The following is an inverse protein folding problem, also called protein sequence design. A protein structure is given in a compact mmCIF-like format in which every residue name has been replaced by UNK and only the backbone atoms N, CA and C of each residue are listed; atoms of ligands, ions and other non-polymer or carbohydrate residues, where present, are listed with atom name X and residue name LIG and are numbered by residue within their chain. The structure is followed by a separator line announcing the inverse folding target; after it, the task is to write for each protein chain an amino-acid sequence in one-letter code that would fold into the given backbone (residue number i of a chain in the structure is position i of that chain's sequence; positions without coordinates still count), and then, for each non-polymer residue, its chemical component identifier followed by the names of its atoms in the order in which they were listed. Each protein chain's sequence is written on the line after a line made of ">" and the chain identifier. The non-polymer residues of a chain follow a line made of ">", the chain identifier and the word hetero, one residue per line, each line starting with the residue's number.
data_IF_711397466933
#
_entry.id   IF_711397466933
#
_cell.length_a   1.000
_cell.length_b   1.000
_cell.length_c   1.000
_cell.angle_alpha   90.00
_cell.angle_beta   90.00
_cell.angle_gamma   90.00
#
_symmetry.space_group_name_H-M   'P 1'
#
loop_
_entity.id
_entity.type
_entity.pdbx_description
1 polymer ?
#
# COMPACT_ATOMS: atom_id res chain seq x y z
N UNK A 1 32.77 -38.41 30.26
CA UNK A 1 31.48 -38.03 30.15
C UNK A 1 30.67 -36.95 31.07
N UNK A 2 32.11 -36.45 31.94
CA UNK A 2 30.75 -34.64 32.81
C UNK A 2 30.80 -34.11 32.23
N UNK A 3 31.79 -33.08 30.84
CA UNK A 3 31.37 -32.24 29.56
C UNK A 3 30.05 -32.53 29.31
N UNK A 4 30.08 -33.64 28.47
CA UNK A 4 28.83 -33.75 27.69
C UNK A 4 27.62 -33.82 28.67
N UNK A 5 27.32 -34.21 30.04
CA UNK A 5 26.04 -33.50 30.77
C UNK A 5 25.91 -32.43 31.29
N UNK A 6 26.72 -31.55 30.90
CA UNK A 6 26.68 -29.84 31.36
C UNK A 6 26.69 -29.10 29.99
N UNK A 7 27.17 -29.57 28.83
CA UNK A 7 26.94 -29.23 27.81
C UNK A 7 25.38 -29.27 27.65
N UNK A 8 24.79 -30.31 27.45
CA UNK A 8 23.17 -30.69 27.17
C UNK A 8 22.24 -30.15 27.73
N UNK A 9 22.75 -29.56 29.86
CA UNK A 9 21.83 -28.86 30.33
C UNK A 9 21.46 -27.39 29.92
N UNK A 10 22.92 -26.83 29.63
CA UNK A 10 22.76 -25.90 28.82
C UNK A 10 21.80 -25.77 27.85
N UNK A 11 22.01 -26.54 26.72
CA UNK A 11 21.02 -26.81 25.62
C UNK A 11 19.89 -26.57 25.78
N UNK A 12 19.62 -27.67 26.56
CA UNK A 12 18.39 -27.39 27.56
C UNK A 12 17.48 -26.17 27.92
N UNK A 13 18.54 -25.49 28.86
CA UNK A 13 17.80 -24.31 28.97
C UNK A 13 17.93 -23.02 28.33
N UNK A 14 18.64 -23.25 27.15
CA UNK A 14 19.10 -22.18 26.09
C UNK A 14 17.35 -22.64 24.98
N UNK A 15 17.24 -23.66 25.02
CA UNK A 15 16.10 -24.41 24.43
C UNK A 15 14.65 -23.69 24.80
N UNK A 16 14.83 -24.31 26.31
CA UNK A 16 13.72 -23.48 26.70
C UNK A 16 13.17 -21.99 27.13
N UNK A 17 14.33 -21.16 27.16
CA UNK A 17 14.31 -19.88 26.87
C UNK A 17 13.95 -19.63 25.73
N UNK A 18 14.36 -20.03 24.52
CA UNK A 18 14.14 -20.08 23.25
C UNK A 18 12.52 -20.33 22.89
N UNK A 19 12.10 -21.45 23.72
CA UNK A 19 10.03 -21.57 23.91
C UNK A 19 9.45 -20.69 24.19
N UNK A 20 10.61 -20.14 25.30
CA UNK A 20 9.54 -18.95 26.20
C UNK A 20 9.77 -17.78 25.30
N UNK A 21 10.68 -17.57 24.94
CA UNK A 21 10.86 -16.31 24.00
C UNK A 21 9.81 -16.44 22.64
N UNK A 22 9.65 -17.42 21.94
CA UNK A 22 8.54 -17.77 21.00
C UNK A 22 7.08 -17.33 21.16
N UNK A 23 7.06 -18.10 22.62
CA UNK A 23 5.62 -18.29 23.07
C UNK A 23 5.36 -16.71 23.33
N UNK A 24 6.29 -15.98 24.28
CA UNK A 24 5.85 -14.59 24.65
C UNK A 24 5.51 -13.85 22.90
N UNK A 25 6.70 -13.89 21.59
CA UNK A 25 6.25 -13.09 20.34
C UNK A 25 5.20 -13.41 19.84
N UNK A 26 5.04 -14.38 20.05
CA UNK A 26 3.41 -15.35 19.48
C UNK A 26 2.59 -14.67 19.85
N UNK A 27 2.36 -14.90 21.10
CA UNK A 27 1.21 -13.70 21.68
C UNK A 27 0.82 -12.81 21.30
N UNK A 28 2.06 -11.65 21.55
CA UNK A 28 1.91 -10.50 20.92
C UNK A 28 1.55 -10.16 19.77
N UNK A 29 2.37 -11.22 18.59
CA UNK A 29 1.69 -11.15 17.61
C UNK A 29 0.20 -11.65 17.26
N UNK A 30 -0.54 -12.22 18.05
CA UNK A 30 -1.67 -13.05 17.88
C UNK A 30 -2.12 -11.51 18.58
N UNK A 31 -1.99 -11.26 19.50
CA UNK A 31 -2.72 -9.72 20.32
C UNK A 31 -3.12 -8.32 19.25
N UNK A 32 -2.16 -8.27 18.28
CA UNK A 32 -2.09 -7.00 17.63
C UNK A 32 -2.59 -7.59 16.38
N UNK A 33 -2.45 -9.07 16.21
CA UNK A 33 -3.50 -9.29 14.71
C UNK A 33 -4.79 -8.53 15.08
N UNK A 34 -5.58 -8.95 15.47
CA UNK A 34 -6.67 -9.06 16.90
C UNK A 34 -7.42 -7.32 16.76
N UNK A 35 -6.13 -6.68 17.50
CA UNK A 35 -5.94 -5.40 17.07
C UNK A 35 -6.04 -4.70 16.32
N UNK A 36 -5.40 -5.30 15.06
CA UNK A 36 -5.18 -4.80 13.52
C UNK A 36 -6.90 -4.94 12.63
N UNK A 37 -7.45 -6.18 13.43
CA UNK A 37 -8.42 -6.33 12.40
C UNK A 37 -9.62 -6.32 12.56
N UNK A 38 -10.00 -5.20 13.85
CA UNK A 38 -10.91 -5.26 14.78
C UNK A 38 -10.83 -3.20 14.10
N UNK A 39 -9.33 -2.79 14.13
CA UNK A 39 -8.94 -1.48 14.30
C UNK A 39 -9.04 -0.74 12.94
N UNK A 40 -8.47 -1.22 11.82
CA UNK A 40 -8.06 -1.00 10.54
C UNK A 40 -9.01 -0.67 9.82
N UNK A 41 -10.41 -1.52 9.75
CA UNK A 41 -11.85 -1.25 8.96
C UNK A 41 -12.13 -0.08 10.05
N UNK A 42 -11.83 0.41 11.05
CA UNK A 42 -13.01 1.76 11.63
C UNK A 42 -12.15 2.63 12.00
N UNK A 43 -10.94 2.42 12.07
CA UNK A 43 -10.09 3.99 12.37
C UNK A 43 -9.26 4.10 11.08
N UNK A 44 -9.17 5.75 10.78
CA UNK A 44 -8.73 5.77 9.64
C UNK A 44 -7.09 5.51 9.17
N UNK A 45 -7.22 5.27 8.27
CA UNK A 45 -5.20 4.59 7.34
C UNK A 45 -5.17 5.75 6.71
N UNK A 46 -3.91 5.60 6.36
CA UNK A 46 -3.48 6.46 5.45
C UNK A 46 -2.53 5.84 4.45
N UNK A 47 -2.52 5.77 3.18
CA UNK A 47 -1.98 4.93 2.00
C UNK A 47 -1.20 6.26 1.09
N UNK A 48 -0.09 6.00 1.59
CA UNK A 48 0.97 7.23 0.73
C UNK A 48 1.69 6.29 -0.65
N UNK A 49 1.56 6.67 -1.91
CA UNK A 49 2.19 6.12 -2.94
C UNK A 49 3.68 6.99 -2.79
N UNK A 50 4.80 6.53 -2.54
CA UNK A 50 6.24 7.04 -2.65
C UNK A 50 7.30 6.58 -3.82
N UNK A 51 7.62 7.70 -4.37
CA UNK A 51 9.10 7.32 -5.23
C UNK A 51 10.19 8.45 -4.93
N UNK A 52 11.42 7.44 -4.66
CA UNK A 52 12.71 8.31 -4.84
C UNK A 52 12.23 9.17 -3.41
N UNK A 53 11.62 8.98 -2.46
CA UNK A 53 11.29 9.79 -1.04
C UNK A 53 10.25 10.84 -1.08
N UNK A 54 9.29 11.13 -2.46
CA UNK A 54 8.58 12.15 -3.24
C UNK A 54 7.40 11.40 -2.84
N UNK A 55 6.29 11.95 -2.20
CA UNK A 55 4.86 11.93 -2.40
C UNK A 55 4.08 11.91 -3.74
N UNK A 56 3.79 10.91 -4.47
CA UNK A 56 3.31 11.27 -5.37
C UNK A 56 1.84 11.18 -5.65
N UNK A 57 1.20 10.02 -4.64
CA UNK A 57 -0.80 10.23 -4.39
C UNK A 57 -0.29 9.92 -3.06
N UNK A 58 -1.91 9.92 -2.31
CA UNK A 58 -2.17 9.17 -1.34
C UNK A 58 -3.99 9.54 -0.84
N UNK A 59 -4.14 8.56 -0.01
CA UNK A 59 -5.35 8.45 0.31
C UNK A 59 -5.68 8.05 1.71
N UNK A 60 -6.57 8.63 2.53
CA UNK A 60 -7.25 7.85 3.74
C UNK A 60 -8.06 7.25 3.24
N UNK A 61 -8.89 6.33 3.78
CA UNK A 61 -9.82 5.23 4.68
C UNK A 61 -10.19 4.20 3.38
N UNK A 62 -8.72 3.92 2.69
CA UNK A 62 -8.95 3.11 1.32
C UNK A 62 -9.52 2.13 1.59
N UNK A 63 -9.43 1.14 2.85
CA UNK A 63 -10.21 -0.24 3.23
C UNK A 63 -10.89 0.15 4.01
N UNK A 64 -11.43 0.96 4.30
CA UNK A 64 -12.92 1.44 5.01
C UNK A 64 -13.79 1.09 4.41
N UNK A 65 -15.29 0.98 5.23
CA UNK A 65 -16.49 0.66 4.85
C UNK A 65 -16.54 2.28 4.11
N UNK A 66 -16.74 3.41 4.33
CA UNK A 66 -16.63 4.42 3.37
C UNK A 66 -15.74 4.57 1.95
N UNK A 67 -16.39 5.28 1.50
CA UNK A 67 -15.89 6.02 0.23
C UNK A 67 -13.70 6.15 0.80
N UNK A 68 -12.83 6.11 -0.39
CA UNK A 68 -11.61 6.90 -0.01
C UNK A 68 -11.57 7.88 -0.20
N UNK A 69 -11.32 8.92 0.39
CA UNK A 69 -11.04 9.96 0.65
C UNK A 69 -9.10 10.47 0.29
N UNK A 70 -9.27 10.78 -1.19
CA UNK A 70 -7.54 11.82 -1.92
C UNK A 70 -7.36 12.41 -0.51
N UNK A 71 -5.72 12.52 -0.34
CA UNK A 71 -5.27 13.82 0.14
C UNK A 71 -5.13 15.38 -0.58
N UNK A 72 -5.54 16.21 0.34
CA UNK A 72 -5.26 17.55 -0.55
C UNK A 72 -3.54 17.53 -0.71
N UNK A 73 -3.91 18.82 -1.67
CA UNK A 73 -2.30 19.09 -2.00
C UNK A 73 -1.77 19.29 -0.61
N UNK A 74 -2.30 20.57 0.05
CA UNK A 74 -1.87 20.64 1.55
C UNK A 74 -1.46 19.72 2.47
N UNK A 75 -2.06 18.71 2.56
CA UNK A 75 -1.52 17.12 3.30
C UNK A 75 -0.79 16.44 2.70
N UNK A 76 -0.46 16.41 2.07
CA UNK A 76 0.64 16.03 0.86
C UNK A 76 1.70 16.77 1.22
N UNK A 77 1.67 18.16 0.88
CA UNK A 77 2.77 18.75 1.30
C UNK A 77 3.51 18.76 2.92
N UNK A 78 2.48 18.54 3.57
CA UNK A 78 2.58 18.52 5.49
C UNK A 78 3.62 17.09 5.10
N UNK A 79 2.73 16.24 4.99
CA UNK A 79 3.46 14.75 4.79
C UNK A 79 4.60 14.68 4.10
N UNK A 80 5.30 15.43 3.24
CA UNK A 80 6.26 15.60 2.02
C UNK A 80 7.17 16.05 3.45
N UNK A 81 6.94 17.30 3.79
CA UNK A 81 7.91 17.88 4.94
C UNK A 81 8.17 16.74 6.44
N UNK A 82 6.94 16.42 6.85
CA UNK A 82 7.19 15.24 8.05
C UNK A 82 8.32 14.32 7.59
N UNK A 83 7.83 13.46 6.11
CA UNK A 83 8.94 12.52 5.75
C UNK A 83 10.36 12.99 5.64
N UNK A 84 10.90 14.30 5.33
CA UNK A 84 12.36 14.75 5.34
C UNK A 84 13.09 15.52 6.24
N UNK A 85 11.85 15.61 7.54
CA UNK A 85 12.48 16.21 8.53
C UNK A 85 12.71 15.05 10.15
N UNK A 86 11.36 14.44 10.41
CA UNK A 86 11.33 14.06 11.22
C UNK A 86 11.27 12.45 10.89
N UNK A 87 11.15 11.89 9.64
CA UNK A 87 11.21 10.36 9.80
C UNK A 87 9.62 10.07 9.96
N UNK A 88 9.51 8.80 9.70
CA UNK A 88 7.72 8.33 9.25
C UNK A 88 6.91 8.11 10.84
N UNK A 89 7.11 8.12 12.17
CA UNK A 89 6.58 8.33 12.93
C UNK A 89 5.72 9.64 13.29
N UNK A 90 6.32 10.80 13.06
CA UNK A 90 5.53 12.29 12.60
C UNK A 90 4.12 11.93 11.43
N UNK A 91 4.35 10.79 11.24
CA UNK A 91 3.15 11.20 9.68
C UNK A 91 2.19 10.44 10.52
N UNK A 92 2.07 9.33 11.24
CA UNK A 92 0.60 8.30 12.00
C UNK A 92 0.22 9.13 12.19
N UNK A 93 0.37 10.57 13.12
CA UNK A 93 -0.50 11.69 13.72
C UNK A 93 -1.94 11.49 14.37
N UNK A 94 -3.49 11.24 13.42
CA UNK A 94 -4.20 10.25 13.96
C UNK A 94 -4.68 9.46 13.15
N UNK A 95 -3.85 8.81 12.02
CA UNK A 95 -4.23 7.30 11.48
C UNK A 95 -3.59 6.71 12.84
N UNK A 96 -4.59 5.34 12.22
CA UNK A 96 -3.92 4.04 12.93
C UNK A 96 -3.17 3.29 12.57
N UNK A 97 -2.66 3.29 11.13
CA UNK A 97 -1.64 2.60 10.28
C UNK A 97 -1.53 3.72 9.46
N UNK A 98 -0.21 3.97 8.82
CA UNK A 98 0.54 4.59 7.28
C UNK A 98 1.26 3.49 6.78
N UNK A 99 0.71 3.72 5.54
CA UNK A 99 1.12 2.68 4.14
C UNK A 99 1.88 3.29 3.50
N UNK A 100 3.12 3.30 3.37
CA UNK A 100 4.13 4.04 2.17
C UNK A 100 4.48 2.69 1.59
N UNK A 101 3.56 3.01 0.07
CA UNK A 101 3.75 1.79 -1.01
C UNK A 101 4.87 2.42 -1.76
N UNK A 102 6.21 1.82 -2.32
CA UNK A 102 6.82 2.08 -3.23
C UNK A 102 6.41 2.17 -4.55
N UNK A 103 6.77 2.86 -5.62
CA UNK A 103 6.17 2.83 -6.75
C UNK A 103 6.84 1.16 -7.49
N UNK A 104 7.85 0.69 -7.16
CA UNK A 104 8.66 -0.53 -7.38
C UNK A 104 7.32 -1.52 -6.74
N UNK A 105 6.50 -1.58 -5.92
CA UNK A 105 4.56 -2.31 -6.25
C UNK A 105 4.60 -2.96 -6.86
N UNK A 106 4.75 -1.94 -8.24
CA UNK A 106 4.02 -2.12 -9.12
C UNK A 106 4.57 -2.51 -10.27
N UNK A 107 6.23 -2.68 -10.40
CA UNK A 107 7.51 -3.46 -11.65
C UNK A 107 6.39 -4.59 -12.00
N UNK A 108 5.91 -5.72 -11.31
CA UNK A 108 5.12 -6.82 -11.48
C UNK A 108 3.81 -6.75 -12.28
N UNK A 109 3.65 -5.96 -12.50
CA UNK A 109 2.07 -5.86 -13.08
C UNK A 109 2.29 -6.16 -14.54
N UNK A 110 1.25 -7.19 -14.86
CA UNK A 110 1.15 -7.47 -15.82
C UNK A 110 1.15 -5.98 -16.98
N UNK A 111 2.02 -5.64 -18.29
CA UNK A 111 1.73 -5.03 -19.57
C UNK A 111 -0.15 -4.99 -19.70
N UNK A 112 -0.65 -4.24 -20.16
CA UNK A 112 -2.02 -4.14 -20.02
C UNK A 112 -3.25 -3.02 -19.85
N UNK A 113 -4.09 -4.02 -19.39
CA UNK A 113 -5.78 -3.05 -19.14
C UNK A 113 -5.76 -3.36 -17.37
N UNK A 114 -6.03 -2.53 -16.71
CA UNK A 114 -5.82 -2.71 -15.13
C UNK A 114 -7.29 -2.83 -15.25
N UNK A 115 -7.89 -3.86 -14.13
CA UNK A 115 -9.44 -3.67 -13.75
C UNK A 115 -10.37 -3.53 -14.75
N UNK A 116 -10.38 -3.34 -15.73
CA UNK A 116 -11.50 -3.02 -16.85
C UNK A 116 -11.70 -1.62 -17.19
N UNK A 117 -10.66 -1.22 -16.74
CA UNK A 117 -11.05 0.55 -16.49
C UNK A 117 -10.58 1.20 -17.47
N UNK A 118 -10.53 0.60 -18.84
CA UNK A 118 -9.61 1.42 -20.19
C UNK A 118 -8.31 1.45 -19.84
N UNK A 119 -7.96 2.03 -18.70
CA UNK A 119 -6.40 2.40 -18.82
C UNK A 119 -5.39 1.28 -18.28
N UNK A 120 -4.43 1.63 -18.97
CA UNK A 120 -3.03 0.43 -18.55
C UNK A 120 -2.22 0.77 -17.29
N UNK A 121 -1.58 0.29 -17.01
CA UNK A 121 -0.54 0.14 -15.92
C UNK A 121 0.29 1.31 -16.34
N UNK A 122 0.73 2.00 -18.03
CA UNK A 122 1.68 2.82 -18.64
C UNK A 122 1.19 3.96 -18.73
N UNK A 123 0.01 3.91 -18.22
CA UNK A 123 -1.30 5.17 -18.90
C UNK A 123 -1.42 5.45 -17.33
N UNK A 124 -1.14 5.17 -16.35
CA UNK A 124 -1.28 5.00 -14.69
C UNK A 124 0.15 5.48 -14.07
N UNK A 125 1.01 5.14 -14.48
CA UNK A 125 2.72 5.75 -14.02
C UNK A 125 2.48 7.06 -14.53
N UNK A 126 2.60 7.20 -16.18
CA UNK A 126 2.45 8.47 -16.77
C UNK A 126 1.38 9.88 -16.07
N UNK A 127 0.03 9.73 -15.77
CA UNK A 127 -1.18 10.04 -14.57
C UNK A 127 0.17 10.50 -13.77
N UNK A 128 1.15 9.66 -12.93
CA UNK A 128 1.38 10.21 -11.57
C UNK A 128 2.44 10.89 -11.73
N UNK A 129 3.11 11.40 -13.18
CA UNK A 129 4.22 11.85 -13.18
C UNK A 129 4.43 13.06 -13.96
N UNK A 130 2.85 13.14 -14.60
CA UNK A 130 2.38 14.52 -15.24
C UNK A 130 2.00 15.53 -14.29
N UNK A 131 2.53 16.90 -14.67
CA UNK A 131 2.35 17.85 -14.36
C UNK A 131 0.99 18.71 -14.85
N UNK A 132 0.33 18.48 -15.66
CA UNK A 132 -1.18 19.18 -16.31
C UNK A 132 -2.05 17.98 -16.30
N UNK A 133 -2.09 17.04 -14.92
CA UNK A 133 -2.89 15.37 -14.78
C UNK A 133 -4.23 16.04 -15.78
N UNK A 134 -5.03 16.99 -16.08
CA UNK A 134 -6.03 17.43 -16.23
C UNK A 134 -6.20 17.09 -17.68
N UNK A 135 -5.35 18.27 -17.91
CA UNK A 135 -5.48 18.02 -19.61
C UNK A 135 -5.17 16.76 -20.33
N UNK A 136 -4.25 15.79 -19.51
CA UNK A 136 -3.60 14.66 -19.76
C UNK A 136 -4.92 13.53 -19.55
N UNK A 137 -5.64 14.25 -18.71
CA UNK A 137 -7.09 12.81 -18.48
C UNK A 137 -7.93 13.34 -19.43
N UNK A 138 -8.32 14.28 -19.90
CA UNK A 138 -8.92 14.88 -21.02
C UNK A 138 -8.63 14.15 -22.31
N UNK A 139 -7.15 14.07 -22.70
CA UNK A 139 -6.58 13.52 -23.91
C UNK A 139 -6.86 12.35 -24.04
N UNK A 140 -6.91 11.51 -22.91
CA UNK A 140 -6.32 10.32 -22.97
C UNK A 140 -8.07 10.23 -23.28
N UNK A 141 -8.85 10.31 -22.62
CA UNK A 141 -10.80 9.85 -22.65
C UNK A 141 -10.99 10.72 -23.74
N UNK A 142 -10.73 11.56 -24.55
CA UNK A 142 -11.35 11.97 -25.95
C UNK A 142 -10.33 10.83 -27.09
N UNK A 143 -9.08 10.53 -26.80
CA UNK A 143 -8.63 9.16 -27.70
C UNK A 143 -8.99 7.99 -27.32
N UNK A 144 -9.44 7.04 -26.38
CA UNK A 144 -10.23 6.16 -25.86
C UNK A 144 -11.49 6.32 -26.39
N UNK A 145 -12.62 7.61 -26.72
CA UNK A 145 -13.86 7.74 -27.42
C UNK A 145 -13.76 7.88 -29.09
N UNK A 146 -12.57 7.73 -29.58
CA UNK A 146 -12.37 7.77 -30.95
C UNK A 146 -12.63 9.48 -31.17
N UNK A 147 -12.44 10.22 -30.20
CA UNK A 147 -13.72 11.79 -30.70
C UNK A 147 -12.68 12.48 -31.70
N UNK A 148 -12.86 12.88 -32.47
CA UNK A 148 -12.30 14.12 -33.84
C UNK A 148 -11.47 15.56 -32.72
N UNK A 149 -10.35 15.57 -33.02
CA UNK A 149 -9.36 16.60 -32.48
C UNK A 149 -10.38 18.16 -33.00
N UNK A 150 -11.07 18.62 -34.03
CA UNK A 150 -11.67 19.54 -34.01
C UNK A 150 -13.23 19.44 -32.98
N UNK A 151 -13.33 18.66 -32.14
CA UNK A 151 -14.15 18.27 -30.93
C UNK A 151 -13.46 18.88 -29.69
N UNK A 152 -12.24 18.90 -29.68
CA UNK A 152 -11.76 18.51 -28.56
C UNK A 152 -11.60 20.10 -27.54
N UNK A 153 -11.72 20.82 -28.04
CA UNK A 153 -11.49 22.07 -27.21
C UNK A 153 -13.16 22.52 -26.87
N UNK A 154 -14.37 22.05 -27.07
CA UNK A 154 -15.39 22.07 -27.02
C UNK A 154 -15.66 21.24 -26.00
N UNK A 155 -15.27 20.06 -26.46
CA UNK A 155 -15.81 19.32 -24.96
C UNK A 155 -14.77 19.63 -23.78
N UNK A 156 -13.23 20.10 -23.87
CA UNK A 156 -12.86 20.68 -22.89
C UNK A 156 -13.16 21.67 -22.08
N UNK A 157 -13.95 22.55 -22.62
CA UNK A 157 -14.71 23.63 -21.79
C UNK A 157 -15.77 23.12 -21.74
N UNK A 158 -15.98 22.05 -21.81
CA UNK A 158 -17.57 21.16 -20.92
C UNK A 158 -17.15 20.74 -20.02
N UNK A 159 -16.47 19.58 -20.17
CA UNK A 159 -15.40 18.85 -18.89
C UNK A 159 -14.80 20.08 -17.78
N UNK A 160 -14.01 21.55 -18.08
CA UNK A 160 -13.28 21.90 -16.52
C UNK A 160 -13.94 21.93 -15.42
N UNK A 161 -15.73 22.08 -15.53
CA UNK A 161 -15.87 22.37 -14.28
C UNK A 161 -16.20 21.18 -13.76
N UNK A 162 -16.16 20.05 -14.25
CA UNK A 162 -16.79 18.54 -13.68
C UNK A 162 -15.35 17.24 -13.62
N UNK A 163 -14.16 18.37 -13.95
CA UNK A 163 -13.26 17.31 -13.60
C UNK A 163 -12.76 17.49 -12.05
N UNK A 164 -12.07 16.34 -11.76
CA UNK A 164 -11.70 16.32 -10.68
C UNK A 164 -10.58 17.12 -10.48
N UNK A 165 -9.73 17.27 -9.09
CA UNK A 165 -8.97 18.01 -8.15
C UNK A 165 -7.69 17.04 -9.07
N UNK A 166 -6.36 17.26 -9.19
CA UNK A 166 -5.21 16.70 -9.43
C UNK A 166 -5.12 16.10 -8.87
N UNK A 167 -4.85 15.94 -7.32
CA UNK A 167 -5.29 15.14 -6.04
C UNK A 167 -6.17 13.87 -6.57
N UNK A 168 -7.30 14.41 -6.40
CA UNK A 168 -8.49 13.12 -6.78
C UNK A 168 -8.06 12.06 -7.93
N UNK A 169 -7.57 12.90 -8.99
CA UNK A 169 -6.85 11.90 -9.99
C UNK A 169 -6.06 10.98 -9.73
N UNK A 170 -4.58 11.41 -9.03
CA UNK A 170 -3.41 10.99 -8.77
C UNK A 170 -4.12 9.66 -7.45
N UNK A 171 -5.00 9.97 -6.59
CA UNK A 171 -5.52 9.41 -6.14
C UNK A 171 -6.51 7.77 -6.82
N UNK A 172 -6.77 8.19 -7.86
CA UNK A 172 -7.64 7.17 -8.36
C UNK A 172 -6.57 6.30 -9.37
N UNK A 173 -5.73 6.77 -9.99
CA UNK A 173 -4.93 6.18 -10.43
C UNK A 173 -3.82 5.87 -9.60
N UNK A 174 -3.38 5.43 -8.53
CA UNK A 174 -2.84 4.92 -7.47
C UNK A 174 -3.55 3.71 -6.75
N UNK A 175 -5.21 3.81 -7.13
CA UNK A 175 -5.76 3.15 -6.23
C UNK A 175 -6.28 1.98 -7.79
N UNK A 176 -6.13 2.58 -9.03
CA UNK A 176 -6.11 2.06 -10.02
C UNK A 176 -4.77 1.00 -9.87
N UNK A 177 -3.69 1.32 -9.65
CA UNK A 177 -2.69 0.35 -9.83
C UNK A 177 -2.70 -0.70 -8.33
N UNK A 178 -3.20 -0.27 -7.74
CA UNK A 178 -3.20 -1.25 -6.50
C UNK A 178 -4.36 -2.19 -6.43
N UNK A 179 -5.73 -1.86 -7.06
CA UNK A 179 -6.44 -2.35 -7.13
C UNK A 179 -5.95 -3.78 -8.34
N UNK A 180 -5.62 -2.98 -9.43
CA UNK A 180 -4.84 -3.91 -10.57
C UNK A 180 -3.65 -4.61 -9.92
N UNK A 181 -2.91 -5.01 -9.20
CA UNK A 181 -1.64 -5.09 -8.18
C UNK A 181 -2.76 -6.25 -7.56
N UNK A 182 -3.78 -5.87 -6.48
CA UNK A 182 -4.91 -7.07 -5.53
C UNK A 182 -5.20 -8.17 -6.58
N UNK A 183 -5.97 -7.34 -7.60
CA UNK A 183 -6.53 -8.55 -8.72
C UNK A 183 -5.48 -9.69 -8.94
N UNK A 184 -4.20 -9.36 -9.54
CA UNK A 184 -3.70 -10.00 -10.16
C UNK A 184 -3.03 -10.79 -9.55
N UNK A 185 -2.65 -10.61 -8.07
CA UNK A 185 -1.61 -11.26 -7.00
C UNK A 185 -2.45 -11.78 -5.87
N UNK A 186 -3.50 -11.46 -5.84
CA UNK A 186 -4.35 -12.13 -5.01
C UNK A 186 -4.46 -11.34 -3.74
N UNK A 187 -5.46 -12.01 -2.41
CA UNK A 187 -5.27 -11.21 -1.29
C UNK A 187 -4.25 -11.10 -0.55
N UNK A 188 -3.36 -11.66 -0.56
CA UNK A 188 -1.80 -11.65 0.45
C UNK A 188 -1.18 -10.80 -0.60
N UNK A 189 -1.41 -10.03 -1.81
CA UNK A 189 -0.64 -9.12 -2.23
C UNK A 189 0.22 -8.20 -1.44
N UNK A 190 -0.67 -7.83 -0.65
CA UNK A 190 0.10 -6.23 0.57
C UNK A 190 0.93 -7.47 1.52
N UNK A 191 0.32 -8.48 2.06
CA UNK A 191 1.82 -8.77 3.29
C UNK A 191 3.03 -9.37 1.90
N UNK A 192 2.34 -9.58 0.74
CA UNK A 192 3.75 -10.21 -0.39
C UNK A 192 5.11 -8.98 -0.09
N UNK A 193 4.69 -8.02 -0.73
CA UNK A 193 5.00 -6.58 -0.79
C UNK A 193 5.49 -5.89 0.61
N UNK A 194 4.47 -6.07 1.57
CA UNK A 194 5.38 -5.68 2.53
C UNK A 194 6.41 -6.42 3.21
N UNK A 195 6.88 -7.95 2.80
CA UNK A 195 8.04 -8.74 3.19
C UNK A 195 9.01 -8.64 2.28
N UNK A 196 8.38 -8.13 1.05
CA UNK A 196 9.39 -7.53 0.11
C UNK A 196 10.49 -6.32 0.32
N UNK A 197 9.43 -5.28 1.14
CA UNK A 197 10.12 -4.00 1.62
C UNK A 197 9.54 -3.03 0.54
N UNK A 198 8.52 -2.96 -0.64
CA UNK A 198 7.75 -2.63 -1.58
C UNK A 198 6.92 -1.85 -0.33
N UNK A 199 6.68 -2.40 0.59
CA UNK A 199 5.12 -1.55 1.56
C UNK A 199 5.61 -1.15 2.52
N UNK A 200 5.92 0.21 3.49
CA UNK A 200 6.14 0.18 4.79
C UNK A 200 5.30 0.60 5.82
N UNK A 201 5.20 -0.35 6.53
CA UNK A 201 3.78 0.29 8.31
C UNK A 201 4.16 1.36 9.00
N UNK A 202 3.66 2.13 9.49
CA UNK A 202 3.87 2.81 10.44
C UNK A 202 2.64 2.89 11.41
N UNK A 203 2.72 2.50 12.82
CA UNK A 203 4.08 2.14 13.39
C UNK A 203 3.76 0.31 13.43
N UNK A 204 5.24 0.47 13.27
CA UNK A 204 5.36 -1.18 12.68
C UNK A 204 5.65 -2.27 13.83
N UNK A 205 4.60 -3.12 14.47
CA UNK A 205 3.80 -3.31 15.28
C UNK A 205 4.32 -4.72 14.99
N UNK A 206 4.32 -5.77 16.37
CA UNK A 206 4.79 -7.11 16.48
C UNK A 206 4.32 -7.76 15.42
N UNK A 207 3.16 -8.10 14.96
CA UNK A 207 2.30 -8.24 14.02
C UNK A 207 3.29 -8.13 12.56
N UNK A 208 3.66 -7.21 12.09
CA UNK A 208 4.12 -7.06 10.66
C UNK A 208 5.75 -7.22 11.04
N UNK A 209 6.61 -7.01 12.26
CA UNK A 209 7.55 -7.61 12.34
C UNK A 209 7.87 -9.26 12.17
N UNK A 210 6.82 -10.18 12.26
CA UNK A 210 6.33 -11.55 12.78
C UNK A 210 6.12 -11.97 11.03
N UNK A 211 5.67 -11.22 10.19
CA UNK A 211 4.77 -11.36 8.79
C UNK A 211 6.68 -11.22 8.23
N UNK A 212 7.30 -10.23 8.40
CA UNK A 212 8.95 -10.12 7.63
C UNK A 212 9.14 -12.23 8.08
N UNK A 213 9.47 -12.66 9.03
CA UNK A 213 9.92 -13.97 8.95
C UNK A 213 9.47 -14.57 8.81
N UNK A 214 7.74 -15.03 8.72
CA UNK A 214 7.24 -16.10 8.44
C UNK A 214 7.74 -16.33 6.75
N UNK A 215 7.92 -17.64 6.51
CA UNK A 215 8.35 -18.40 5.35
C UNK A 215 7.60 -18.08 4.48
N UNK A 216 7.24 -17.89 2.91
CA UNK A 216 6.75 -17.44 2.08
C UNK A 216 5.48 -18.66 1.56
N UNK A 217 5.90 -20.02 2.16
CA UNK A 217 5.44 -21.06 2.46
C UNK A 217 3.98 -21.24 3.06
N UNK A 218 4.14 -20.36 4.19
CA UNK A 218 3.14 -20.12 5.02
C UNK A 218 2.16 -19.16 4.56
N UNK A 219 2.65 -18.24 3.68
CA UNK A 219 1.71 -17.02 3.35
C UNK A 219 1.08 -17.38 1.96
N UNK A 220 1.74 -17.90 1.46
CA UNK A 220 0.40 -19.63 0.06
C UNK A 220 -0.37 -19.60 0.76
N UNK A 221 0.01 -20.76 1.49
CA UNK A 221 -1.09 -21.45 2.40
C UNK A 221 -2.60 -20.58 3.04
N UNK A 222 -2.13 -19.79 3.41
CA UNK A 222 -2.84 -18.40 3.36
C UNK A 222 -3.90 -18.36 2.67
N UNK A 223 -3.35 -17.81 1.71
CA UNK A 223 -3.63 -17.58 0.28
C UNK A 223 -4.82 -18.59 -0.62
N UNK A 224 -4.69 -19.68 -0.46
CA UNK A 224 -4.43 -20.58 -0.68
C UNK A 224 -6.38 -20.91 0.00
N UNK A 225 -5.99 -20.86 1.36
CA UNK A 225 -7.54 -20.67 2.03
C UNK A 225 -8.52 -19.91 1.89
N UNK A 226 -8.36 -18.69 1.48
CA UNK A 226 -9.30 -17.47 1.32
C UNK A 226 -9.87 -17.19 -0.30
N UNK A 227 -9.43 -18.45 -1.25
CA UNK A 227 -9.55 -18.13 -2.38
C UNK A 227 -11.13 -19.77 -2.55
N UNK A 228 -11.17 -20.51 -1.57
CA UNK A 228 -12.04 -21.88 -1.13
C UNK A 228 -12.99 -21.52 -0.21
#
# INVERSE_FOLDING_TARGET
>A
MGYLRETLKILSIISIAAVIVISIFGILAVMDANDFKEKFPEEPNLFLLVEEGDILAGAKNLMHPTEPEPITSEEAAVYQQLLDSSGYDSIVGKNYKVFLVSMDTFDSLAEGEIADSGFTKEDAVEALHNDDLRAWLIDKSLEQAEIPDEYHDRVMQQLEEEIPSEQDIRASMFFLLLGGASQESGPAFIIKEFKNGNIEVYPETMLFRFIKIVPESAVDMIESRIQT
#
